data_IF_392667884168
#
_entry.id   IF_392667884168
#
_cell.length_a   1.000
_cell.length_b   1.000
_cell.length_c   1.000
_cell.angle_alpha   90.00
_cell.angle_beta   90.00
_cell.angle_gamma   90.00
#
_symmetry.space_group_name_H-M   'P 1'
#
loop_
_entity.id
_entity.type
_entity.pdbx_description
1 polymer ?
#
# COMPACT_ATOMS: atom_id res chain seq x y z
N UNK A 1 7.25 -16.60 -12.30
CA UNK A 1 8.27 -16.30 -11.50
C UNK A 1 8.29 -14.70 -11.66
N UNK A 2 7.64 -14.00 -10.64
CA UNK A 2 7.74 -12.45 -10.63
C UNK A 2 9.06 -12.06 -10.23
N UNK A 3 9.64 -11.38 -10.99
CA UNK A 3 10.74 -10.63 -10.56
C UNK A 3 9.85 -9.42 -10.28
N UNK A 4 9.54 -9.16 -8.70
CA UNK A 4 9.43 -7.47 -8.29
C UNK A 4 10.86 -7.21 -8.76
N UNK A 5 10.31 -6.18 -10.07
CA UNK A 5 11.39 -5.00 -10.49
C UNK A 5 11.88 -3.89 -9.06
N UNK A 6 12.30 -4.02 -8.23
CA UNK A 6 12.38 -2.94 -7.31
C UNK A 6 13.48 -2.48 -7.61
N UNK A 7 13.16 -1.14 -8.57
CA UNK A 7 14.14 -0.09 -8.98
C UNK A 7 14.57 0.89 -8.04
N UNK A 8 15.78 0.56 -7.72
CA UNK A 8 16.51 0.92 -6.72
C UNK A 8 17.25 2.28 -6.91
N UNK A 9 17.17 3.45 -6.74
CA UNK A 9 17.19 5.01 -7.39
C UNK A 9 18.90 4.73 -6.19
N UNK A 10 20.00 5.16 -6.17
CA UNK A 10 20.93 5.71 -5.47
C UNK A 10 21.46 7.03 -5.37
N UNK A 11 21.12 8.09 -4.80
CA UNK A 11 21.78 9.15 -4.90
C UNK A 11 23.07 10.07 -4.22
N UNK A 12 23.97 10.32 -4.56
CA UNK A 12 24.70 10.33 -3.54
C UNK A 12 24.67 12.17 -3.75
N UNK A 13 25.24 12.91 -2.69
CA UNK A 13 25.80 14.52 -2.21
C UNK A 13 27.14 14.90 -2.01
N UNK A 14 27.70 15.42 -3.05
CA UNK A 14 29.15 15.45 -2.41
C UNK A 14 29.57 17.08 -3.00
N UNK A 15 30.06 17.54 -1.88
CA UNK A 15 30.48 18.98 -2.04
C UNK A 15 31.67 19.38 -3.41
N UNK A 16 31.02 20.44 -3.88
CA UNK A 16 32.53 20.95 -4.83
C UNK A 16 33.66 21.27 -4.28
N UNK A 17 34.71 21.39 -4.69
CA UNK A 17 35.84 21.21 -4.63
C UNK A 17 36.59 23.27 -3.96
N UNK A 18 35.29 23.59 -4.68
CA UNK A 18 35.75 25.04 -4.19
C UNK A 18 34.78 25.83 -3.06
N UNK A 19 34.16 24.32 -2.17
CA UNK A 19 33.86 24.66 -0.79
C UNK A 19 35.19 24.33 0.25
N UNK A 20 35.36 25.11 1.10
CA UNK A 20 36.32 25.02 2.16
C UNK A 20 36.18 23.59 3.19
N UNK A 21 36.90 22.89 3.76
CA UNK A 21 36.29 21.70 4.36
C UNK A 21 36.30 22.50 5.76
N UNK A 22 35.48 22.40 6.61
CA UNK A 22 34.65 22.71 7.98
C UNK A 22 33.76 24.04 7.43
N UNK A 23 33.22 24.18 6.33
CA UNK A 23 32.13 24.92 6.05
C UNK A 23 30.66 24.16 6.24
N UNK A 24 29.54 24.16 6.55
CA UNK A 24 28.51 24.07 6.28
C UNK A 24 27.70 24.54 5.05
N UNK A 25 27.31 23.52 4.28
CA UNK A 25 26.38 23.73 3.32
C UNK A 25 25.27 22.99 3.00
N UNK A 26 24.00 23.70 3.41
CA UNK A 26 22.84 23.44 2.97
C UNK A 26 22.11 22.94 1.74
N UNK A 27 21.63 21.78 1.45
CA UNK A 27 21.32 21.40 0.11
C UNK A 27 19.95 21.02 -0.11
N UNK A 28 18.91 21.57 -0.93
CA UNK A 28 17.80 21.05 -1.01
C UNK A 28 17.07 20.56 -2.01
N UNK A 29 17.03 19.14 -2.15
CA UNK A 29 16.67 18.78 -3.18
C UNK A 29 15.07 18.23 -3.75
N UNK A 30 14.64 17.98 -4.68
CA UNK A 30 13.01 16.98 -5.04
C UNK A 30 13.59 15.80 -6.02
N UNK A 31 13.43 14.43 -5.35
CA UNK A 31 13.20 13.48 -6.27
C UNK A 31 12.09 13.39 -7.15
N UNK A 32 11.70 13.23 -8.15
CA UNK A 32 10.34 12.47 -8.49
C UNK A 32 10.60 11.79 -9.64
N UNK A 33 10.37 10.28 -9.72
CA UNK A 33 10.09 9.41 -10.57
C UNK A 33 8.84 9.01 -11.14
N UNK A 34 8.92 8.73 -12.38
CA UNK A 34 7.77 9.05 -13.19
C UNK A 34 7.86 6.61 -13.67
N UNK A 35 6.48 6.29 -14.27
CA UNK A 35 6.75 5.56 -14.75
C UNK A 35 5.51 6.07 -15.90
N UNK A 36 5.52 4.95 -17.05
CA UNK A 36 4.45 4.64 -17.97
C UNK A 36 4.10 3.71 -18.08
N UNK A 37 2.94 2.86 -17.87
CA UNK A 37 2.48 1.48 -18.06
C UNK A 37 1.18 1.68 -19.37
N UNK A 38 1.23 0.37 -18.80
CA UNK A 38 0.29 0.17 -20.08
C UNK A 38 -0.65 -1.22 -19.19
N UNK A 39 -1.71 -1.66 -19.13
CA UNK A 39 -2.74 -2.45 -18.81
C UNK A 39 -2.94 -3.43 -19.79
N UNK A 40 -1.93 -4.97 -19.69
CA UNK A 40 -2.35 -6.06 -20.42
C UNK A 40 -2.06 -7.36 -19.30
N UNK A 41 -2.93 -8.44 -20.15
CA UNK A 41 -2.99 -9.58 -19.68
C UNK A 41 -3.16 -10.17 -18.07
N UNK A 42 -4.03 -8.72 -17.52
CA UNK A 42 -4.27 -8.68 -15.99
C UNK A 42 -3.27 -7.93 -14.95
N UNK A 43 -2.17 -7.35 -16.06
CA UNK A 43 -0.68 -6.98 -15.14
C UNK A 43 -0.74 -5.39 -16.13
N UNK A 44 0.38 -4.68 -15.07
CA UNK A 44 0.99 -3.44 -15.57
C UNK A 44 2.18 -3.77 -16.37
N UNK A 45 2.70 -3.47 -17.56
CA UNK A 45 3.44 -3.83 -18.22
C UNK A 45 4.40 -2.35 -18.93
N UNK A 46 5.68 -2.31 -18.92
CA UNK A 46 6.20 -1.01 -19.52
C UNK A 46 6.94 -0.65 -20.61
N UNK A 47 6.59 -2.28 -21.43
CA UNK A 47 7.39 -2.58 -22.27
C UNK A 47 6.71 -1.96 -23.74
N UNK A 48 7.70 -1.11 -24.12
CA UNK A 48 7.42 -0.25 -25.39
C UNK A 48 6.66 0.72 -24.99
N UNK A 49 7.01 1.25 -23.95
CA UNK A 49 6.23 2.58 -23.14
C UNK A 49 7.54 3.31 -22.47
N UNK A 50 7.74 4.39 -23.12
CA UNK A 50 8.89 5.14 -22.33
C UNK A 50 8.55 6.54 -22.26
N UNK A 51 9.01 7.29 -20.76
CA UNK A 51 8.77 8.54 -20.56
C UNK A 51 9.97 9.77 -21.30
N UNK A 52 9.24 10.52 -22.45
CA UNK A 52 9.42 11.53 -23.24
C UNK A 52 10.50 12.54 -22.29
N UNK A 53 10.82 13.22 -22.77
CA UNK A 53 12.17 14.29 -22.24
C UNK A 53 10.65 15.83 -22.11
N UNK A 54 9.89 15.44 -22.95
CA UNK A 54 9.00 16.34 -22.73
C UNK A 54 7.88 16.89 -21.41
N UNK A 55 8.77 15.71 -20.49
CA UNK A 55 7.46 15.58 -18.79
C UNK A 55 8.01 16.50 -18.22
N UNK A 56 7.18 17.28 -17.45
CA UNK A 56 7.26 18.71 -16.71
C UNK A 56 6.28 18.04 -15.39
N UNK A 57 6.83 18.81 -14.22
CA UNK A 57 6.64 18.83 -13.06
C UNK A 57 4.88 18.46 -12.64
N UNK A 58 4.15 18.74 -13.87
CA UNK A 58 2.92 18.97 -14.04
C UNK A 58 2.08 17.98 -14.86
N UNK A 59 2.92 17.78 -16.00
CA UNK A 59 2.22 17.24 -17.18
C UNK A 59 3.40 15.94 -17.63
N UNK A 60 2.83 14.41 -17.23
CA UNK A 60 3.44 13.66 -17.55
C UNK A 60 3.68 13.03 -19.19
N UNK A 61 3.99 12.74 -20.49
CA UNK A 61 4.22 12.59 -21.63
C UNK A 61 4.90 10.97 -21.54
N UNK A 62 3.92 10.24 -21.75
CA UNK A 62 4.56 9.00 -22.30
C UNK A 62 4.51 8.25 -23.66
N UNK A 63 5.49 8.11 -24.29
CA UNK A 63 5.38 7.83 -25.77
C UNK A 63 5.24 5.90 -25.72
N UNK A 64 4.13 5.68 -25.64
CA UNK A 64 3.36 4.31 -25.94
C UNK A 64 3.66 3.77 -27.80
N UNK A 65 4.14 2.53 -28.14
CA UNK A 65 4.90 2.06 -29.53
C UNK A 65 3.34 1.02 -30.12
N UNK A 66 1.94 1.19 -28.81
CA UNK A 66 0.73 0.47 -29.37
C UNK A 66 -0.32 0.73 -28.87
N UNK A 67 -1.43 0.53 -29.25
CA UNK A 67 -2.91 1.08 -28.69
C UNK A 67 -3.32 0.22 -27.36
N UNK A 68 -3.38 0.93 -25.95
CA UNK A 68 -3.65 -0.15 -25.19
C UNK A 68 -4.21 0.97 -24.01
N UNK A 69 -4.76 0.52 -22.92
CA UNK A 69 -5.10 1.29 -21.65
C UNK A 69 -3.52 1.32 -21.16
N UNK A 70 -2.98 2.91 -21.00
CA UNK A 70 -2.34 3.26 -20.50
C UNK A 70 -2.46 4.51 -19.73
N UNK A 71 -1.31 4.46 -18.89
CA UNK A 71 -1.25 5.19 -16.95
C UNK A 71 -0.01 5.37 -17.31
N UNK A 72 0.09 7.00 -16.34
CA UNK A 72 1.45 6.98 -15.68
C UNK A 72 1.36 6.77 -14.02
N UNK A 73 2.59 6.60 -13.80
CA UNK A 73 2.30 6.21 -11.77
C UNK A 73 3.79 6.50 -11.78
N UNK A 74 3.48 7.21 -10.06
CA UNK A 74 4.58 8.31 -9.70
C UNK A 74 4.95 6.78 -8.62
N UNK A 75 6.16 6.13 -8.82
CA UNK A 75 6.09 5.09 -8.02
C UNK A 75 6.55 5.45 -6.18
N UNK A 76 5.62 5.66 -5.48
CA UNK A 76 5.99 5.72 -4.14
C UNK A 76 6.98 4.47 -3.35
N UNK A 77 8.38 5.10 -2.87
CA UNK A 77 9.14 4.27 -2.36
C UNK A 77 7.64 3.45 -0.79
N UNK A 78 7.75 2.12 -1.39
CA UNK A 78 7.40 0.95 -0.17
C UNK A 78 7.77 2.06 1.40
N UNK A 79 6.55 2.01 2.20
CA UNK A 79 7.29 2.28 3.69
C UNK A 79 7.84 1.11 3.81
N UNK A 80 9.16 0.84 4.98
CA UNK A 80 9.95 -0.23 4.76
C UNK A 80 8.87 -0.54 6.59
N UNK A 81 8.20 -1.66 6.52
CA UNK A 81 7.54 -1.76 7.80
C UNK A 81 8.40 -2.51 8.44
N UNK A 82 9.17 -2.17 9.43
CA UNK A 82 9.86 -3.38 10.42
C UNK A 82 9.30 -3.56 11.17
N UNK A 83 8.51 -4.87 11.81
CA UNK A 83 7.89 -5.21 12.51
C UNK A 83 8.25 -5.03 14.02
N UNK A 84 9.90 -5.18 13.82
CA UNK A 84 10.28 -5.20 15.03
C UNK A 84 10.92 -3.18 15.68
N UNK A 85 11.65 -2.67 14.51
CA UNK A 85 11.56 -1.43 14.42
C UNK A 85 10.23 -0.25 15.02
N UNK A 86 9.09 -0.81 14.21
CA UNK A 86 7.84 -0.30 14.52
C UNK A 86 6.94 -0.61 16.15
N UNK A 87 7.81 -1.52 16.40
CA UNK A 87 7.36 -2.13 17.67
C UNK A 87 7.19 -1.02 18.94
N UNK A 88 8.56 -0.38 18.79
CA UNK A 88 8.85 0.86 19.86
C UNK A 88 8.11 1.82 19.38
N UNK A 89 7.27 2.41 18.49
CA UNK A 89 6.76 3.18 17.87
C UNK A 89 5.00 2.85 18.38
N UNK A 90 4.55 1.30 18.62
CA UNK A 90 3.58 1.05 19.48
C UNK A 90 3.76 0.98 21.18
N UNK A 91 5.05 1.14 21.71
CA UNK A 91 5.43 1.57 23.10
C UNK A 91 5.29 3.23 23.33
N UNK A 92 5.42 3.75 22.16
CA UNK A 92 4.91 5.08 22.47
C UNK A 92 3.16 5.52 22.34
N UNK A 93 2.70 4.43 22.14
CA UNK A 93 1.70 4.99 21.91
C UNK A 93 1.16 4.86 23.79
N UNK A 94 1.84 4.04 24.34
CA UNK A 94 1.35 3.42 25.88
C UNK A 94 1.69 5.26 26.70
N UNK A 95 2.21 6.01 25.97
CA UNK A 95 2.44 7.18 26.65
C UNK A 95 0.71 8.07 26.84
N UNK A 96 -0.74 7.17 26.12
CA UNK A 96 -1.62 7.80 26.00
C UNK A 96 -2.70 6.54 27.07
N UNK A 97 -2.33 6.20 27.57
CA UNK A 97 -3.31 4.82 28.23
C UNK A 97 -4.71 4.90 27.99
N UNK A 98 -5.47 5.90 27.38
CA UNK A 98 -7.07 6.01 27.18
C UNK A 98 -7.15 5.07 25.84
N UNK A 99 -6.02 5.79 24.94
CA UNK A 99 -6.59 5.14 23.57
C UNK A 99 -6.19 3.91 23.71
N UNK A 100 -5.11 3.14 24.05
CA UNK A 100 -5.05 1.69 24.03
C UNK A 100 -6.19 1.10 25.11
N UNK A 101 -6.91 1.22 26.25
CA UNK A 101 -7.80 1.21 26.76
C UNK A 101 -9.06 1.61 25.91
N UNK A 102 -9.22 2.36 24.87
CA UNK A 102 -10.01 2.01 23.75
C UNK A 102 -10.64 1.05 22.77
N UNK A 103 -9.19 0.79 22.48
CA UNK A 103 -8.96 -0.22 21.44
C UNK A 103 -9.14 -1.73 22.30
N UNK A 104 -8.27 -2.55 23.52
CA UNK A 104 -8.68 -3.34 24.04
C UNK A 104 -10.08 -3.20 24.27
N UNK A 105 -10.95 -2.86 24.83
CA UNK A 105 -12.31 -2.78 25.04
C UNK A 105 -13.24 -2.72 23.68
N UNK A 106 -12.93 -2.21 22.57
CA UNK A 106 -13.23 -2.72 21.39
C UNK A 106 -12.62 -3.86 20.80
N UNK A 107 -11.77 -4.27 20.85
CA UNK A 107 -11.52 -5.95 20.92
C UNK A 107 -11.98 -7.06 21.41
N UNK A 108 -12.22 -6.62 22.84
CA UNK A 108 -12.97 -7.72 23.40
C UNK A 108 -14.34 -7.63 22.82
N UNK A 109 -14.98 -6.43 23.13
CA UNK A 109 -16.63 -6.44 22.44
C UNK A 109 -16.83 -7.05 21.50
N UNK A 110 -15.71 -6.93 20.13
CA UNK A 110 -15.67 -7.85 19.22
C UNK A 110 -15.38 -9.43 19.25
N UNK A 111 -15.09 -9.60 19.95
CA UNK A 111 -14.70 -11.02 20.75
C UNK A 111 -16.06 -11.83 21.11
N UNK A 112 -16.83 -11.06 22.20
CA UNK A 112 -17.56 -11.65 23.00
C UNK A 112 -19.46 -11.36 21.73
N UNK A 113 -19.06 -10.72 20.63
CA UNK A 113 -20.30 -10.79 19.68
C UNK A 113 -20.05 -11.87 18.59
N UNK A 114 -18.47 -11.82 18.46
CA UNK A 114 -18.19 -13.14 17.01
C UNK A 114 -18.54 -14.34 18.41
N UNK A 115 -18.46 -14.70 19.09
CA UNK A 115 -18.64 -15.65 19.80
C UNK A 115 -20.31 -15.94 20.42
N UNK A 116 -21.29 -14.83 20.84
CA UNK A 116 -22.45 -14.98 20.58
C UNK A 116 -23.08 -15.68 19.23
N UNK A 117 -22.58 -14.43 17.82
CA UNK A 117 -23.07 -14.89 16.92
C UNK A 117 -22.42 -16.52 16.33
N UNK A 118 -21.52 -17.13 17.08
CA UNK A 118 -20.93 -18.29 16.71
C UNK A 118 -22.01 -19.12 17.54
N UNK A 119 -22.46 -19.24 18.69
CA UNK A 119 -22.94 -19.70 19.46
C UNK A 119 -24.72 -19.89 18.79
N UNK A 120 -25.06 -18.85 18.41
CA UNK A 120 -26.58 -18.22 17.64
C UNK A 120 -26.59 -19.46 16.29
N UNK A 121 -25.87 -19.20 15.20
CA UNK A 121 -25.29 -19.86 14.33
C UNK A 121 -25.70 -21.83 14.69
N UNK A 122 -24.83 -22.15 15.45
CA UNK A 122 -24.75 -23.17 15.68
C UNK A 122 -25.68 -24.00 16.52
N UNK A 123 -26.92 -22.83 17.40
CA UNK A 123 -28.27 -23.20 17.19
C UNK A 123 -29.30 -23.15 16.21
N UNK A 124 -29.21 -22.46 15.17
CA UNK A 124 -29.74 -22.14 14.22
C UNK A 124 -29.54 -23.89 13.38
N UNK A 125 -28.36 -24.13 13.35
CA UNK A 125 -28.07 -25.61 12.62
C UNK A 125 -29.11 -26.87 13.10
N UNK A 126 -29.43 -26.58 14.29
CA UNK A 126 -29.82 -27.45 15.11
C UNK A 126 -31.35 -27.59 14.96
N UNK A 127 -31.88 -26.62 14.86
CA UNK A 127 -33.48 -25.76 14.18
C UNK A 127 -33.76 -25.42 13.07
N UNK A 128 -32.98 -26.34 12.31
CA UNK A 128 -33.68 -26.20 10.30
C UNK A 128 -34.27 -27.84 10.34
N UNK A 129 -35.16 -27.61 11.32
CA UNK A 129 -36.01 -28.50 10.37
C UNK A 129 -37.04 -27.90 9.17
N UNK A 130 -36.66 -29.05 8.26
CA UNK A 130 -36.67 -28.90 7.06
C UNK A 130 -38.45 -28.31 6.77
N UNK A 131 -38.11 -26.84 6.93
CA UNK A 131 -39.96 -26.18 5.79
C UNK A 131 -39.64 -26.71 4.32
N UNK A 132 -40.67 -27.57 3.81
CA UNK A 132 -40.97 -28.46 2.98
C UNK A 132 -42.38 -26.78 2.12
N UNK A 133 -41.60 -25.98 1.54
CA UNK A 133 -42.45 -25.03 0.97
C UNK A 133 -43.36 -25.77 0.01
N UNK A 134 -44.65 -25.78 -0.21
CA UNK A 134 -45.85 -26.10 -0.83
C UNK A 134 -45.59 -25.77 -2.80
N UNK A 135 -44.37 -25.51 -3.00
CA UNK A 135 -44.28 -25.16 -4.20
C UNK A 135 -42.92 -26.08 -4.69
N UNK A 136 -43.03 -26.90 -4.42
CA UNK A 136 -41.59 -28.12 -4.62
C UNK A 136 -42.13 -29.34 -4.70
N UNK A 137 -43.53 -29.31 -5.57
CA UNK A 137 -43.70 -29.99 -6.21
C UNK A 137 -43.56 -29.77 -7.82
N UNK A 138 -42.72 -30.75 -8.48
CA UNK A 138 -42.83 -30.67 -9.78
C UNK A 138 -43.87 -31.11 -10.79
#
# INVERSE_FOLDING_TARGET
NHKDERSYIFMGIIPGPEIPVNQNVTYTFEVNSVVCQFWAWGQWSSVGCDVSTDTRDKDVHCQCKHVSIFAAAFPVPPQEIDPFGDAKLFLTVLDNPLVVALIVTMLILYLLLCFLLWRLDRRDKTLRTVIVLEDNFP
#
